data_IF_523761832301
#
_entry.id   IF_523761832301
#
_cell.length_a   1.000
_cell.length_b   1.000
_cell.length_c   1.000
_cell.angle_alpha   90.00
_cell.angle_beta   90.00
_cell.angle_gamma   90.00
#
_symmetry.space_group_name_H-M   'P 1'
#
loop_
_entity.id
_entity.type
_entity.pdbx_description
1 polymer ?
#
# COMPACT_ATOMS: atom_id res chain seq x y z
N UNK A 1 -11.53 -13.02 -27.56
CA UNK A 1 -12.41 -12.97 -26.29
C UNK A 1 -12.16 -11.50 -25.63
N UNK A 2 -13.29 -10.63 -25.34
CA UNK A 2 -12.65 -9.52 -24.78
C UNK A 2 -13.05 -9.96 -23.20
N UNK A 3 -11.45 -9.39 -22.99
CA UNK A 3 -11.13 -9.63 -21.39
C UNK A 3 -12.08 -8.57 -20.73
N UNK A 4 -12.83 -8.53 -19.58
CA UNK A 4 -13.55 -7.80 -18.93
C UNK A 4 -15.30 -8.10 -18.50
N UNK A 5 -15.25 -9.08 -18.06
CA UNK A 5 -16.32 -9.90 -17.81
C UNK A 5 -16.67 -9.86 -16.74
N UNK A 6 -17.26 -9.49 -15.48
CA UNK A 6 -17.42 -10.05 -14.00
C UNK A 6 -17.21 -11.38 -14.13
N UNK A 7 -16.53 -11.45 -12.77
CA UNK A 7 -16.46 -12.87 -12.44
C UNK A 7 -15.29 -13.77 -13.43
N UNK A 8 -14.33 -12.95 -13.94
CA UNK A 8 -13.25 -13.30 -14.52
C UNK A 8 -12.02 -13.20 -13.43
N UNK A 9 -10.95 -14.73 -14.17
CA UNK A 9 -10.20 -15.02 -12.98
C UNK A 9 -8.85 -15.16 -13.81
N UNK A 10 -7.44 -14.63 -12.56
CA UNK A 10 -6.76 -14.70 -13.41
C UNK A 10 -6.11 -16.67 -13.27
N UNK A 11 -4.79 -16.41 -14.43
CA UNK A 11 -4.62 -17.80 -14.78
C UNK A 11 -4.46 -18.99 -13.75
N UNK A 12 -4.24 -18.90 -12.53
CA UNK A 12 -4.09 -19.69 -11.43
C UNK A 12 -5.66 -19.20 -10.54
N UNK A 13 -6.69 -19.18 -11.09
CA UNK A 13 -8.44 -19.42 -10.80
C UNK A 13 -8.53 -18.35 -9.60
N UNK A 14 -7.46 -17.15 -9.44
CA UNK A 14 -8.18 -16.03 -8.45
C UNK A 14 -8.91 -15.22 -9.00
N UNK A 15 -10.05 -14.35 -8.54
CA UNK A 15 -10.75 -13.75 -8.95
C UNK A 15 -9.96 -12.28 -9.40
N UNK A 16 -10.16 -11.57 -10.27
CA UNK A 16 -9.57 -10.35 -10.72
C UNK A 16 -10.13 -9.11 -11.05
N UNK A 17 -9.79 -8.04 -10.75
CA UNK A 17 -10.79 -7.05 -10.32
C UNK A 17 -10.27 -5.41 -10.52
N UNK A 18 -10.87 -4.89 -10.79
CA UNK A 18 -10.62 -3.20 -10.52
C UNK A 18 -11.73 -2.42 -9.74
N UNK A 19 -11.35 -1.46 -8.86
CA UNK A 19 -9.98 -0.95 -8.31
C UNK A 19 -9.50 -2.47 -7.15
N UNK A 20 -8.30 -2.27 -7.19
CA UNK A 20 -8.06 -3.16 -6.10
C UNK A 20 -8.44 -3.53 -5.22
N UNK A 21 -8.87 -2.69 -4.22
CA UNK A 21 -9.91 -2.86 -3.34
C UNK A 21 -10.98 -3.87 -3.08
N UNK A 22 -11.46 -3.82 -4.55
CA UNK A 22 -12.87 -4.71 -4.86
C UNK A 22 -12.44 -6.16 -5.00
N UNK A 23 -11.36 -6.79 -4.92
CA UNK A 23 -10.62 -7.84 -5.18
C UNK A 23 -10.01 -7.89 -3.73
N UNK A 24 -9.92 -7.36 -2.63
CA UNK A 24 -9.48 -7.51 -1.08
C UNK A 24 -7.32 -7.14 -1.40
N UNK A 25 -7.43 -6.63 -2.38
CA UNK A 25 -5.98 -6.50 -2.91
C UNK A 25 -5.46 -4.89 -1.85
N UNK A 26 -3.84 -5.12 -1.12
CA UNK A 26 -3.74 -4.21 0.23
C UNK A 26 -2.64 -4.12 -0.02
N UNK A 27 -1.52 -2.93 0.31
CA UNK A 27 -0.34 -2.55 0.36
C UNK A 27 -0.18 -3.51 1.62
N UNK A 28 1.55 -3.89 1.34
CA UNK A 28 2.11 -4.68 2.73
C UNK A 28 3.93 -3.97 2.44
N UNK A 29 4.35 -3.70 3.91
CA UNK A 29 5.84 -3.43 3.39
C UNK A 29 6.58 -4.79 3.69
N UNK A 30 7.80 -4.39 2.88
CA UNK A 30 8.67 -6.22 3.03
C UNK A 30 9.10 -6.09 3.93
N UNK A 31 9.30 -6.71 4.94
CA UNK A 31 10.01 -6.78 6.25
C UNK A 31 11.44 -6.39 6.00
N UNK A 32 12.60 -6.06 7.09
CA UNK A 32 13.30 -5.38 7.23
C UNK A 32 14.07 -4.41 5.62
N UNK A 33 12.61 -3.63 5.04
CA UNK A 33 12.70 -2.69 4.14
C UNK A 33 11.64 -1.48 4.25
N UNK A 34 11.68 -0.68 3.15
CA UNK A 34 10.53 0.07 3.41
C UNK A 34 9.65 0.37 2.04
N UNK A 35 10.10 -1.00 0.95
CA UNK A 35 9.17 -1.47 0.13
C UNK A 35 7.85 -1.64 0.19
N UNK A 36 6.67 -1.17 -0.45
CA UNK A 36 5.58 -1.76 -0.07
C UNK A 36 5.15 -2.62 -1.73
N UNK A 37 4.67 -3.13 -1.76
CA UNK A 37 3.90 -4.74 -2.61
C UNK A 37 2.33 -4.64 -2.56
N UNK A 38 1.41 -4.30 -3.35
CA UNK A 38 0.08 -4.29 -3.44
C UNK A 38 0.26 -5.84 -3.83
N UNK A 39 -0.39 -6.48 -2.72
CA UNK A 39 -1.07 -7.90 -3.08
C UNK A 39 -2.69 -8.14 -1.91
N UNK A 40 -3.52 -9.02 -2.78
CA UNK A 40 -3.98 -10.13 -1.85
C UNK A 40 -3.96 -10.07 -0.44
N UNK A 41 -5.14 -9.76 0.28
CA UNK A 41 -4.85 -9.90 1.29
C UNK A 41 -5.22 -11.28 2.00
N UNK A 42 -4.70 -11.21 3.66
CA UNK A 42 -5.07 -12.75 3.68
C UNK A 42 -3.65 -13.73 3.57
N UNK A 43 -4.03 -14.67 3.68
CA UNK A 43 -3.08 -15.54 3.48
C UNK A 43 -2.18 -15.68 2.55
N UNK A 44 -2.55 -15.01 1.00
CA UNK A 44 -1.56 -14.55 0.16
C UNK A 44 -0.35 -13.79 0.30
N UNK A 45 -0.92 -12.36 1.27
CA UNK A 45 -0.37 -11.45 1.67
C UNK A 45 0.79 -12.61 2.82
N UNK A 46 0.77 -13.38 3.32
CA UNK A 46 1.51 -14.10 4.17
C UNK A 46 2.73 -14.44 3.57
N UNK A 47 2.25 -15.15 2.30
CA UNK A 47 3.17 -16.50 2.02
C UNK A 47 4.20 -15.52 0.82
N UNK A 48 3.24 -14.47 0.37
CA UNK A 48 4.42 -13.77 -1.04
C UNK A 48 4.62 -12.70 -0.33
N UNK A 49 4.92 -12.26 1.10
CA UNK A 49 5.58 -11.08 1.60
C UNK A 49 6.93 -11.73 2.31
N UNK A 50 6.62 -12.95 2.95
CA UNK A 50 6.77 -13.94 3.29
C UNK A 50 8.74 -14.24 2.42
N UNK A 51 8.08 -14.79 1.08
CA UNK A 51 8.96 -15.19 0.29
C UNK A 51 10.17 -13.44 -0.15
N UNK A 52 9.23 -12.58 -0.33
CA UNK A 52 9.61 -11.22 -0.82
C UNK A 52 11.04 -10.49 0.78
N UNK A 53 10.52 -11.37 1.94
CA UNK A 53 11.43 -10.75 2.70
C UNK A 53 12.61 -11.71 2.86
N UNK A 54 12.26 -13.21 2.40
CA UNK A 54 13.38 -13.88 2.20
C UNK A 54 14.35 -13.66 1.21
N UNK A 55 13.66 -13.26 0.26
CA UNK A 55 14.48 -13.04 -0.73
C UNK A 55 15.25 -11.69 -0.76
N UNK A 56 14.49 -10.51 0.13
CA UNK A 56 15.82 -9.88 0.42
C UNK A 56 16.63 -10.10 1.35
N UNK A 57 16.64 -10.64 2.28
CA UNK A 57 17.74 -11.22 2.94
C UNK A 57 18.57 -12.27 2.93
N UNK A 58 18.00 -13.07 2.38
CA UNK A 58 19.18 -14.56 1.84
C UNK A 58 18.94 -14.31 0.12
N UNK A 59 19.09 -13.83 -0.82
CA UNK A 59 19.06 -13.87 -2.66
C UNK A 59 19.88 -12.50 -2.94
N UNK A 60 19.18 -11.24 -2.89
CA UNK A 60 19.83 -9.85 -2.76
C UNK A 60 18.97 -9.35 -2.65
N UNK A 61 19.45 -7.55 -1.98
CA UNK A 61 19.05 -6.51 -1.73
C UNK A 61 17.38 -6.40 -2.72
N UNK A 62 16.44 -6.04 -2.15
CA UNK A 62 15.67 -5.30 -3.17
C UNK A 62 15.67 -3.87 -3.47
N UNK A 63 15.20 -3.93 -4.86
CA UNK A 63 14.97 -2.18 -5.54
C UNK A 63 13.76 -1.78 -5.57
N UNK A 64 13.42 -1.16 -4.54
CA UNK A 64 12.03 -0.51 -4.48
C UNK A 64 11.27 -0.22 -5.56
N UNK A 65 12.41 0.67 -6.34
CA UNK A 65 11.10 1.16 -8.04
C UNK A 65 11.12 -0.53 -8.97
N UNK A 66 11.89 -1.53 -8.69
CA UNK A 66 11.85 -2.68 -9.67
C UNK A 66 11.41 -3.84 -8.73
N UNK A 67 10.16 -3.26 -7.67
CA UNK A 67 9.62 -4.31 -7.25
C UNK A 67 8.23 -3.97 -7.75
N UNK A 68 7.40 -4.86 -7.61
CA UNK A 68 6.10 -5.16 -8.20
C UNK A 68 4.79 -5.98 -7.61
N UNK A 69 3.92 -5.67 -7.67
CA UNK A 69 2.67 -6.65 -7.09
C UNK A 69 1.41 -6.18 -8.05
N UNK A 70 0.23 -6.11 -7.72
CA UNK A 70 -1.00 -6.06 -8.37
C UNK A 70 -0.61 -5.27 -9.16
N UNK A 71 -0.89 -5.67 -10.39
CA UNK A 71 -1.60 -4.80 -11.78
C UNK A 71 -2.57 -5.21 -12.60
N UNK A 72 -3.12 -4.52 -12.70
CA UNK A 72 -4.69 -4.99 -13.81
C UNK A 72 -4.66 -5.26 -15.39
N UNK A 73 -3.96 -6.17 -15.26
CA UNK A 73 -3.34 -6.43 -16.83
C UNK A 73 -3.77 -8.20 -17.52
N UNK A 74 -3.58 -8.33 -18.42
CA UNK A 74 -3.40 -9.63 -19.10
C UNK A 74 -2.19 -10.02 -18.98
N UNK A 75 -2.01 -11.23 -19.05
CA UNK A 75 -0.94 -11.83 -18.65
C UNK A 75 0.22 -11.26 -20.66
N UNK A 76 1.35 -11.20 -20.02
CA UNK A 76 2.30 -10.50 -21.20
C UNK A 76 2.95 -11.75 -22.25
N UNK A 77 2.72 -12.91 -21.82
CA UNK A 77 3.22 -14.02 -22.44
C UNK A 77 1.84 -14.38 -23.23
N UNK A 78 0.61 -14.66 -23.02
CA UNK A 78 -0.35 -14.99 -23.40
C UNK A 78 -1.64 -14.34 -22.83
N UNK A 79 -1.76 -13.01 -23.52
CA UNK A 79 -2.94 -12.19 -23.48
C UNK A 79 -4.70 -12.94 -23.70
N UNK A 80 -4.48 -14.08 -24.04
CA UNK A 80 -5.56 -14.58 -23.69
C UNK A 80 -6.59 -15.07 -21.42
N UNK A 81 -5.22 -14.53 -21.28
CA UNK A 81 -5.53 -14.85 -19.57
C UNK A 81 -5.30 -13.64 -19.31
N UNK A 82 -6.09 -13.89 -18.01
CA UNK A 82 -5.18 -12.48 -17.14
C UNK A 82 -4.21 -13.12 -16.19
N UNK A 83 -3.22 -11.98 -16.19
CA UNK A 83 -2.28 -12.13 -15.04
C UNK A 83 -2.42 -12.07 -14.16
N UNK A 84 -1.56 -13.16 -13.19
CA UNK A 84 -1.55 -13.60 -11.35
C UNK A 84 -1.95 -11.76 -10.71
N UNK A 85 -0.73 -11.07 -11.40
CA UNK A 85 -0.62 -9.76 -10.64
C UNK A 85 -2.30 -9.04 -11.13
N UNK A 86 -3.07 -8.89 -11.99
CA UNK A 86 -4.27 -8.75 -11.79
C UNK A 86 -5.30 -9.13 -10.48
N UNK A 87 -4.94 -10.15 -10.05
CA UNK A 87 -5.60 -10.73 -9.11
C UNK A 87 -4.90 -10.33 -7.66
N UNK A 88 -3.88 -9.87 -7.64
CA UNK A 88 -2.78 -9.72 -6.34
C UNK A 88 -2.26 -10.87 -5.82
N UNK A 89 -2.38 -11.81 -6.48
CA UNK A 89 -1.24 -13.15 -6.14
C UNK A 89 0.01 -13.52 -6.67
N UNK A 90 0.23 -12.37 -7.28
CA UNK A 90 2.08 -12.56 -7.63
C UNK A 90 2.78 -11.33 -7.66
N UNK A 91 3.75 -11.30 -7.38
CA UNK A 91 5.30 -10.50 -6.93
C UNK A 91 5.79 -10.52 -8.17
N UNK A 92 6.96 -9.45 -8.43
CA UNK A 92 8.07 -9.43 -9.47
C UNK A 92 9.06 -9.05 -8.34
N UNK A 93 10.26 -9.11 -8.36
CA UNK A 93 11.63 -8.83 -7.82
C UNK A 93 12.74 -8.67 -8.35
N UNK A 94 13.39 -7.08 -8.49
CA UNK A 94 14.40 -6.75 -9.02
C UNK A 94 14.07 -7.02 -10.48
N UNK A 95 12.47 -6.56 -11.22
CA UNK A 95 12.42 -7.36 -12.40
C UNK A 95 13.30 -6.45 -13.22
N UNK A 96 13.99 -5.24 -13.13
CA UNK A 96 14.96 -4.87 -14.09
C UNK A 96 16.29 -6.14 -14.21
N UNK A 97 16.59 -6.02 -13.11
CA UNK A 97 17.84 -6.94 -13.36
C UNK A 97 17.20 -8.44 -13.71
N UNK A 98 16.11 -9.28 -13.51
CA UNK A 98 15.68 -10.51 -14.06
C UNK A 98 14.63 -10.34 -14.93
N UNK A 99 14.58 -9.57 -16.23
CA UNK A 99 13.86 -9.36 -17.06
C UNK A 99 13.16 -10.54 -17.83
N UNK A 100 11.68 -10.24 -17.92
CA UNK A 100 10.82 -11.67 -18.68
C UNK A 100 11.33 -11.63 -19.78
N UNK A 101 11.65 -13.37 -19.81
CA UNK A 101 12.08 -14.22 -21.47
C UNK A 101 13.37 -14.18 -21.30
N UNK A 102 14.25 -13.83 -20.15
CA UNK A 102 15.48 -13.77 -19.96
C UNK A 102 15.91 -14.93 -18.95
N UNK A 103 16.86 -15.63 -19.00
CA UNK A 103 17.25 -17.06 -17.99
C UNK A 103 18.77 -16.97 -17.97
N UNK A 104 18.81 -17.34 -16.74
CA UNK A 104 20.11 -17.49 -15.71
C UNK A 104 20.41 -15.93 -15.23
N UNK A 105 19.99 -15.66 -15.02
CA UNK A 105 20.04 -13.78 -14.23
C UNK A 105 20.39 -13.83 -12.94
N UNK A 106 20.59 -15.13 -12.32
CA UNK A 106 20.98 -15.49 -10.77
C UNK A 106 22.29 -16.72 -10.84
N UNK A 107 23.12 -15.97 -10.03
CA UNK A 107 24.00 -16.60 -9.59
C UNK A 107 23.30 -18.02 -9.12
N UNK A 108 24.32 -19.00 -9.02
CA UNK A 108 23.99 -20.35 -8.63
C UNK A 108 23.82 -20.43 -7.30
N UNK A 109 24.74 -19.49 -6.34
CA UNK A 109 24.26 -19.16 -4.88
C UNK A 109 23.04 -18.45 -4.41
N UNK A 110 22.09 -17.98 -5.45
CA UNK A 110 21.39 -17.17 -5.45
C UNK A 110 19.85 -17.75 -5.91
N UNK A 111 20.26 -18.69 -6.90
CA UNK A 111 19.52 -20.20 -7.41
C UNK A 111 19.07 -20.73 -6.43
N UNK A 112 20.38 -21.56 -5.66
CA UNK A 112 20.48 -22.52 -4.72
C UNK A 112 19.85 -22.00 -3.56
N UNK A 113 19.44 -20.46 -3.01
CA UNK A 113 18.21 -19.93 -2.09
C UNK A 113 17.32 -19.86 -2.19
N UNK A 114 16.87 -19.24 -3.87
CA UNK A 114 15.75 -19.10 -4.19
C UNK A 114 14.71 -20.43 -4.24
N UNK A 115 15.73 -21.54 -4.41
CA UNK A 115 14.90 -22.81 -3.87
C UNK A 115 14.77 -23.20 -3.23
N UNK A 116 15.40 -23.04 -2.10
CA UNK A 116 15.50 -23.23 -0.73
C UNK A 116 13.77 -22.71 -0.42
N UNK A 117 13.91 -21.56 -0.26
CA UNK A 117 13.13 -20.85 0.06
C UNK A 117 11.21 -21.32 -0.76
N UNK A 118 11.50 -21.71 -2.04
CA UNK A 118 10.39 -22.52 -2.46
C UNK A 118 9.90 -23.97 -2.14
N UNK A 119 11.27 -24.53 -1.84
CA UNK A 119 10.96 -25.86 -1.06
C UNK A 119 9.83 -25.32 0.27
N UNK A 120 10.58 -24.41 1.40
CA UNK A 120 9.91 -24.43 2.78
C UNK A 120 8.04 -23.78 1.93
N UNK A 121 7.93 -23.22 0.93
CA UNK A 121 6.70 -23.69 0.43
C UNK A 121 5.45 -24.31 -0.47
N UNK A 122 6.20 -25.76 0.03
CA UNK A 122 5.28 -26.34 -0.10
C UNK A 122 4.54 -26.44 -1.42
N UNK A 123 5.34 -26.12 -2.75
CA UNK A 123 4.48 -25.96 -3.76
C UNK A 123 3.34 -25.03 -4.11
N UNK A 124 3.10 -24.17 -2.59
CA UNK A 124 2.51 -23.49 -2.93
C UNK A 124 2.33 -22.32 -3.32
N UNK A 125 3.91 -21.60 -3.70
CA UNK A 125 4.46 -20.69 -4.74
C UNK A 125 4.86 -21.32 -5.91
N UNK A 126 5.08 -20.78 -7.39
CA UNK A 126 5.63 -21.14 -8.43
C UNK A 126 6.25 -20.26 -8.52
N UNK A 127 7.47 -19.81 -9.24
CA UNK A 127 8.76 -19.38 -9.59
C UNK A 127 8.40 -19.20 -11.61
N UNK A 128 9.11 -18.09 -11.75
CA UNK A 128 9.07 -18.10 -13.23
C UNK A 128 9.78 -19.06 -13.74
N UNK A 129 11.21 -18.46 -13.15
CA UNK A 129 12.34 -19.51 -13.94
C UNK A 129 11.65 -20.81 -14.82
N UNK A 130 10.43 -21.21 -14.27
CA UNK A 130 10.03 -22.67 -14.59
C UNK A 130 8.83 -22.64 -15.44
N UNK A 131 8.67 -21.71 -15.95
CA UNK A 131 8.08 -21.29 -16.99
C UNK A 131 8.42 -21.57 -18.03
N UNK A 132 7.53 -21.87 -19.48
CA UNK A 132 7.96 -22.25 -20.86
C UNK A 132 8.23 -20.91 -21.45
N UNK A 133 8.21 -19.65 -21.12
CA UNK A 133 9.12 -18.59 -21.19
C UNK A 133 9.37 -18.09 -20.06
N UNK A 134 10.48 -18.25 -19.84
CA UNK A 134 11.64 -17.74 -18.18
C UNK A 134 10.67 -15.99 -17.93
N UNK A 135 10.70 -16.22 -16.55
CA UNK A 135 10.46 -14.98 -15.78
C UNK A 135 10.97 -14.90 -14.27
N UNK A 136 12.37 -14.73 -14.46
CA UNK A 136 13.20 -15.32 -13.16
C UNK A 136 12.79 -14.21 -12.09
N UNK A 137 12.08 -12.58 -12.58
CA UNK A 137 11.56 -11.69 -11.23
C UNK A 137 10.65 -12.85 -10.74
N UNK A 138 9.55 -13.16 -11.50
CA UNK A 138 8.08 -13.81 -10.97
C UNK A 138 7.94 -14.58 -9.61
N UNK A 139 7.04 -14.38 -9.43
CA UNK A 139 6.57 -15.55 -8.07
C UNK A 139 5.10 -15.32 -8.24
N UNK A 140 4.41 -16.49 -7.90
CA UNK A 140 2.62 -16.38 -8.01
C UNK A 140 2.21 -17.31 -7.18
N UNK A 141 0.92 -16.66 -6.60
CA UNK A 141 0.72 -18.14 -5.76
C UNK A 141 0.03 -19.20 -6.69
N UNK A 142 0.63 -20.82 -6.64
CA UNK A 142 0.44 -21.39 -7.45
C UNK A 142 -0.38 -22.74 -7.28
N UNK A 143 -1.68 -22.34 -6.42
CA UNK A 143 -2.60 -22.95 -5.86
C UNK A 143 -4.34 -22.28 -6.10
N UNK A 144 -5.07 -22.51 -6.05
CA UNK A 144 -6.71 -22.22 -6.49
C UNK A 144 -7.11 -21.67 -5.00
N UNK A 145 -8.16 -20.72 -4.99
CA UNK A 145 -8.42 -19.75 -3.57
C UNK A 145 -8.84 -20.48 -2.32
N UNK A 146 -9.66 -22.03 -2.67
CA UNK A 146 -9.39 -23.00 -1.59
C UNK A 146 -8.88 -23.84 -1.39
N UNK A 147 -7.50 -24.11 -1.95
CA UNK A 147 -6.67 -24.79 -1.48
C UNK A 147 -5.85 -25.10 -0.06
N UNK A 148 -6.27 -25.89 0.53
CA UNK A 148 -6.06 -25.30 2.49
C UNK A 148 -4.15 -25.88 2.53
N UNK A 149 -3.34 -25.84 1.55
CA UNK A 149 -1.91 -25.64 1.71
C UNK A 149 -1.65 -24.41 1.63
N UNK A 150 -2.31 -23.30 1.09
CA UNK A 150 -1.89 -21.95 1.41
C UNK A 150 -2.75 -21.73 2.70
N UNK A 151 -3.46 -21.74 3.41
CA UNK A 151 -3.74 -21.45 5.20
C UNK A 151 -3.13 -22.35 5.49
N UNK A 152 -2.75 -23.75 5.40
CA UNK A 152 -1.62 -24.13 6.24
C UNK A 152 -0.18 -23.10 6.27
N UNK A 153 0.37 -23.21 5.05
CA UNK A 153 1.71 -22.73 4.65
C UNK A 153 1.25 -21.22 5.76
N UNK A 154 0.04 -20.25 5.55
CA UNK A 154 0.14 -19.19 5.98
C UNK A 154 0.45 -19.43 7.84
N UNK A 155 -0.21 -19.93 8.17
CA UNK A 155 -0.71 -20.64 9.34
C UNK A 155 1.43 -21.03 9.97
N UNK A 156 1.66 -21.49 9.31
CA UNK A 156 3.09 -21.75 10.18
C UNK A 156 4.32 -20.84 9.53
N UNK A 157 3.74 -19.93 9.12
CA UNK A 157 4.49 -18.32 8.27
C UNK A 157 4.19 -17.37 9.58
N UNK A 158 3.43 -17.32 9.91
CA UNK A 158 2.71 -16.52 11.06
C UNK A 158 3.07 -16.81 12.08
N UNK A 159 4.25 -17.81 12.61
CA UNK A 159 4.80 -17.90 13.87
C UNK A 159 6.13 -17.58 13.55
N UNK A 160 6.56 -17.57 12.75
CA UNK A 160 8.07 -17.44 11.77
C UNK A 160 8.50 -15.80 11.66
N UNK A 161 7.79 -15.12 10.96
CA UNK A 161 7.51 -13.86 11.16
C UNK A 161 6.72 -13.40 11.75
N UNK A 162 7.33 -11.74 12.58
CA UNK A 162 6.84 -11.01 12.82
C UNK A 162 5.96 -10.61 12.58
N UNK A 163 5.14 -10.56 12.64
CA UNK A 163 3.66 -10.25 11.98
C UNK A 163 3.98 -8.91 10.96
N UNK A 164 3.56 -9.12 9.70
CA UNK A 164 3.16 -7.73 8.89
C UNK A 164 2.51 -7.29 9.78
N UNK A 165 3.16 -5.91 10.01
CA UNK A 165 2.46 -4.85 11.40
C UNK A 165 1.07 -5.18 10.68
N UNK A 166 0.16 -5.49 11.06
CA UNK A 166 -1.06 -5.24 11.04
C UNK A 166 -0.87 -4.01 11.27
N UNK A 167 -1.47 -2.93 9.71
CA UNK A 167 -1.13 -1.51 9.38
C UNK A 167 -2.35 -1.65 10.97
N UNK A 168 -1.35 -1.00 11.86
CA UNK A 168 -2.40 -0.43 13.09
C UNK A 168 -2.57 0.66 12.91
N UNK A 169 -3.97 0.94 12.07
CA UNK A 169 -4.79 2.01 11.68
C UNK A 169 -4.99 2.62 12.72
N UNK A 170 -3.92 3.34 13.38
CA UNK A 170 -4.26 4.29 14.05
C UNK A 170 -5.32 5.09 13.71
N UNK A 171 -5.94 5.21 14.99
CA UNK A 171 -6.95 5.96 14.96
C UNK A 171 -6.57 7.27 15.29
N UNK A 172 -6.70 8.73 15.09
CA UNK A 172 -6.17 9.63 15.42
C UNK A 172 -7.29 10.58 15.07
N UNK A 173 -7.35 11.84 15.97
CA UNK A 173 -7.54 13.42 15.67
C UNK A 173 -6.75 14.40 15.44
N UNK A 174 -6.86 15.17 14.57
CA UNK A 174 -6.05 16.23 14.74
C UNK A 174 -6.30 17.86 15.24
N UNK A 175 -6.14 18.02 16.24
CA UNK A 175 -6.22 18.93 17.12
C UNK A 175 -5.48 20.26 16.20
N UNK A 176 -5.72 21.65 15.56
CA UNK A 176 -5.20 22.83 15.35
C UNK A 176 -4.24 23.71 16.41
N UNK A 177 -3.62 23.56 16.34
CA UNK A 177 -2.34 24.31 17.37
C UNK A 177 -2.62 25.76 17.40
N UNK A 178 -3.56 26.54 16.21
CA UNK A 178 -3.55 28.09 16.20
C UNK A 178 -5.26 28.03 16.93
N UNK A 179 -6.14 27.55 16.89
CA UNK A 179 -7.78 27.40 17.71
C UNK A 179 -8.01 26.47 18.51
N UNK A 180 -7.10 25.27 18.76
CA UNK A 180 -8.01 24.39 19.78
C UNK A 180 -8.32 23.33 19.12
N UNK A 181 -8.86 23.68 17.70
CA UNK A 181 -10.18 22.58 17.50
C UNK A 181 -9.95 21.28 16.50
N UNK A 182 -10.41 19.83 16.57
CA UNK A 182 -10.58 19.01 15.74
C UNK A 182 -10.70 19.63 14.10
N UNK A 183 -9.90 18.87 13.27
CA UNK A 183 -10.17 18.58 11.74
C UNK A 183 -11.21 17.80 11.37
N UNK A 184 -12.14 18.57 11.16
CA UNK A 184 -13.38 17.87 10.84
C UNK A 184 -13.95 17.60 9.16
N UNK A 185 -13.72 16.12 8.58
CA UNK A 185 -14.43 15.64 7.36
C UNK A 185 -15.60 16.20 7.60
N UNK A 186 -15.90 17.68 6.74
CA UNK A 186 -17.21 18.38 7.32
C UNK A 186 -18.24 17.54 5.91
N UNK A 187 -19.63 17.60 6.15
CA UNK A 187 -20.95 16.73 5.84
C UNK A 187 -20.69 15.31 5.14
N UNK A 188 -19.88 14.77 6.30
CA UNK A 188 -19.81 13.16 6.04
C UNK A 188 -18.40 13.09 4.65
N UNK A 189 -17.66 14.38 4.91
CA UNK A 189 -16.19 14.31 3.83
C UNK A 189 -16.74 14.42 2.53
N UNK A 190 -18.13 14.76 2.33
CA UNK A 190 -18.61 15.87 1.21
C UNK A 190 -17.79 17.27 0.86
N UNK A 191 -17.70 17.58 1.91
CA UNK A 191 -17.33 18.86 2.27
C UNK A 191 -15.34 19.02 2.46
N UNK A 192 -15.09 19.93 2.23
CA UNK A 192 -13.53 20.30 2.64
C UNK A 192 -13.06 20.42 3.97
N UNK A 193 -12.09 20.05 4.18
CA UNK A 193 -11.89 19.35 5.49
C UNK A 193 -11.30 20.71 6.27
N UNK A 194 -11.65 20.74 7.73
CA UNK A 194 -11.85 22.32 8.76
C UNK A 194 -11.45 22.55 9.89
N UNK A 195 -10.83 22.76 10.72
CA UNK A 195 -10.27 22.78 12.15
C UNK A 195 -11.26 23.43 13.17
N UNK A 196 -12.47 23.23 13.31
CA UNK A 196 -13.59 23.99 13.52
C UNK A 196 -14.93 23.21 14.98
N UNK A 197 -14.62 21.72 14.83
CA UNK A 197 -15.03 20.75 16.39
C UNK A 197 -14.19 21.24 17.82
N UNK A 198 -14.97 21.27 18.66
CA UNK A 198 -14.56 20.96 19.60
C UNK A 198 -14.62 20.03 20.59
N UNK A 199 -15.59 18.62 20.03
CA UNK A 199 -15.57 16.92 20.36
C UNK A 199 -14.70 16.54 19.15
N UNK A 200 -14.98 15.33 19.72
CA UNK A 200 -14.30 14.05 18.41
C UNK A 200 -15.29 13.39 18.31
N UNK A 201 -15.99 13.23 17.04
CA UNK A 201 -16.80 12.27 16.61
C UNK A 201 -16.23 11.28 15.50
N UNK A 202 -17.08 11.10 14.88
CA UNK A 202 -16.63 9.82 13.86
C UNK A 202 -15.97 10.79 12.49
N UNK A 203 -16.24 12.32 11.88
CA UNK A 203 -15.89 13.10 11.33
C UNK A 203 -14.70 13.35 11.64
N UNK A 204 -14.36 13.44 13.01
CA UNK A 204 -12.91 14.40 13.47
C UNK A 204 -12.18 13.30 13.77
N UNK A 205 -12.09 11.46 13.12
CA UNK A 205 -11.25 10.44 12.93
C UNK A 205 -10.63 9.84 11.77
N UNK A 206 -9.53 9.41 11.80
CA UNK A 206 -8.82 9.31 10.67
C UNK A 206 -7.99 8.27 10.73
N UNK A 207 -8.03 7.40 10.37
CA UNK A 207 -7.21 6.05 10.40
C UNK A 207 -5.80 6.79 9.42
N UNK A 208 -4.95 6.53 10.11
CA UNK A 208 -3.29 6.50 9.85
C UNK A 208 -2.75 5.58 9.19
N UNK A 209 -2.82 5.43 7.82
CA UNK A 209 -2.38 4.34 6.84
C UNK A 209 -0.66 4.54 6.24
N UNK A 210 -0.19 3.49 6.62
CA UNK A 210 1.10 4.13 6.36
C UNK A 210 1.28 3.27 4.37
N UNK A 211 2.43 4.34 4.00
CA UNK A 211 2.08 4.01 2.63
C UNK A 211 3.44 4.06 2.20
N UNK A 212 4.86 4.85 3.10
CA UNK A 212 5.95 4.64 2.66
C UNK A 212 6.93 4.93 4.48
N UNK A 213 7.87 5.33 4.32
CA UNK A 213 9.16 4.94 5.31
C UNK A 213 8.68 6.13 5.81
N UNK A 214 8.30 7.18 5.67
CA UNK A 214 7.38 8.31 6.68
C UNK A 214 6.84 9.52 5.92
N UNK A 215 5.75 8.19 4.81
CA UNK A 215 4.65 8.58 4.12
C UNK A 215 3.22 8.37 4.67
N UNK A 216 2.48 8.48 4.74
CA UNK A 216 0.68 8.01 5.33
C UNK A 216 -0.13 8.41 4.70
N UNK A 217 -1.39 7.87 4.62
CA UNK A 217 -2.09 8.39 4.02
C UNK A 217 -3.54 8.42 5.23
N UNK A 218 -4.49 9.51 5.33
CA UNK A 218 -5.00 9.50 5.83
C UNK A 218 -6.51 9.29 5.38
N UNK A 219 -7.45 8.23 6.62
CA UNK A 219 -8.68 7.96 5.77
C UNK A 219 -9.52 8.22 7.01
N UNK A 220 -10.69 9.15 6.53
CA UNK A 220 -11.58 9.70 6.62
C UNK A 220 -12.74 8.51 7.58
N UNK A 221 -13.21 8.37 8.86
CA UNK A 221 -14.09 7.24 9.31
C UNK A 221 -15.21 8.30 8.68
N UNK A 222 -15.51 9.46 8.69
CA UNK A 222 -16.92 10.25 7.98
C UNK A 222 -17.69 9.46 6.98
N UNK A 223 -16.66 8.92 6.10
CA UNK A 223 -16.99 8.11 4.61
C UNK A 223 -16.16 7.21 4.06
N UNK A 224 -15.24 6.84 4.77
CA UNK A 224 -14.36 5.68 4.24
C UNK A 224 -13.20 6.11 3.52
N UNK A 225 -13.21 7.26 3.06
CA UNK A 225 -12.28 7.88 1.73
C UNK A 225 -11.24 8.39 2.17
N UNK A 226 -9.84 8.72 1.67
CA UNK A 226 -8.59 9.14 1.41
C UNK A 226 -8.79 10.72 1.42
N UNK A 227 -8.20 11.53 2.24
CA UNK A 227 -7.88 12.63 2.48
C UNK A 227 -6.94 13.25 1.03
N UNK A 228 -7.38 13.97 0.49
CA UNK A 228 -6.74 14.39 -0.84
C UNK A 228 -6.05 15.63 -0.94
N UNK A 229 -4.99 15.99 -0.96
CA UNK A 229 -4.36 17.48 -1.29
C UNK A 229 -4.67 17.87 -3.08
N UNK A 230 -6.01 18.30 -2.47
CA UNK A 230 -6.86 18.40 -4.14
C UNK A 230 -6.50 19.20 -5.42
N UNK A 231 -6.31 18.76 -6.62
CA UNK A 231 -5.95 19.69 -7.76
C UNK A 231 -4.10 19.98 -7.30
N UNK A 232 -3.91 19.15 -6.73
CA UNK A 232 -2.50 18.88 -6.78
C UNK A 232 -1.59 19.94 -5.44
N UNK A 233 -2.73 19.76 -4.36
CA UNK A 233 -2.71 20.79 -3.23
C UNK A 233 -2.99 22.40 -3.45
N UNK A 234 -3.05 22.34 -4.49
CA UNK A 234 -3.96 24.60 -5.24
C UNK A 234 -5.31 24.77 -4.52
N UNK A 235 -5.93 23.24 -4.05
CA UNK A 235 -7.39 23.51 -3.61
C UNK A 235 -7.01 23.33 -1.90
N UNK A 236 -8.66 22.95 -1.46
CA UNK A 236 -8.17 22.52 -0.04
C UNK A 236 -8.29 21.14 -0.18
N UNK A 237 -8.12 20.52 1.13
CA UNK A 237 -7.77 19.02 1.60
C UNK A 237 -9.26 18.82 1.50
N UNK A 238 -9.50 17.44 1.08
CA UNK A 238 -10.80 16.64 0.83
C UNK A 238 -10.94 15.64 1.20
N UNK A 239 -11.78 14.51 2.12
CA UNK A 239 -11.82 12.90 2.16
C UNK A 239 -12.53 12.58 0.66
N UNK A 240 -12.19 12.18 -0.54
CA UNK A 240 -12.89 11.99 -1.66
C UNK A 240 -12.36 11.09 -2.37
N UNK A 241 -11.50 10.57 -2.09
CA UNK A 241 -10.74 9.54 -3.12
C UNK A 241 -10.34 8.24 -2.45
N UNK A 242 -11.09 7.22 -3.12
CA UNK A 242 -10.84 5.82 -2.84
C UNK A 242 -9.71 4.95 -3.05
N UNK A 243 -8.66 5.60 -3.84
CA UNK A 243 -7.18 4.66 -3.60
C UNK A 243 -6.31 5.98 -3.02
N UNK A 244 -5.49 5.87 -2.49
CA UNK A 244 -4.00 6.41 -2.16
C UNK A 244 -3.03 6.79 -3.49
N UNK A 245 -2.83 7.36 -3.74
CA UNK A 245 -1.94 8.64 -5.09
C UNK A 245 -1.20 9.43 -4.39
N UNK A 246 -0.26 10.38 -4.98
CA UNK A 246 0.49 11.23 -4.96
C UNK A 246 -0.29 12.32 -3.91
N UNK A 247 -1.28 12.93 -4.47
CA UNK A 247 -2.42 13.43 -3.96
C UNK A 247 -3.08 13.56 -2.60
N UNK A 248 -2.96 11.54 -1.83
CA UNK A 248 -3.41 11.02 -0.74
C UNK A 248 -2.16 11.01 0.36
N UNK A 249 -1.15 11.15 -0.01
CA UNK A 249 0.58 11.02 0.24
C UNK A 249 0.24 11.82 1.30
N UNK A 250 0.93 12.22 2.62
CA UNK A 250 1.64 13.11 3.39
C UNK A 250 3.13 12.42 4.21
N UNK A 251 3.59 13.35 4.26
CA UNK A 251 4.79 13.01 5.45
C UNK A 251 4.25 13.81 6.49
N UNK A 252 4.21 12.88 8.24
CA UNK A 252 4.17 13.69 9.11
C UNK A 252 5.80 14.30 9.63
N UNK A 253 5.51 15.52 9.77
CA UNK A 253 6.49 16.36 10.33
C UNK A 253 7.13 16.73 11.64
N UNK A 254 7.99 15.90 12.34
CA UNK A 254 7.93 16.25 13.97
C UNK A 254 8.57 17.72 14.02
N UNK A 255 7.78 18.41 14.96
CA UNK A 255 7.88 19.59 15.67
C UNK A 255 8.64 19.35 17.31
N UNK A 256 9.48 20.61 16.84
CA UNK A 256 10.50 20.51 18.82
C UNK A 256 9.67 20.84 19.49
N UNK A 257 8.33 21.08 19.81
CA UNK A 257 7.49 21.66 20.56
C UNK A 257 6.30 20.48 20.86
N UNK A 258 6.86 19.10 19.80
CA UNK A 258 6.19 18.25 20.27
C UNK A 258 4.49 18.43 19.58
N UNK A 259 4.47 19.00 18.76
CA UNK A 259 3.00 18.73 17.71
C UNK A 259 3.83 18.18 16.33
N UNK A 260 2.89 18.38 15.25
CA UNK A 260 3.62 17.51 14.07
C UNK A 260 3.14 18.50 12.64
N UNK A 261 3.71 18.91 12.16
CA UNK A 261 2.98 19.24 10.64
C UNK A 261 2.96 18.02 9.44
N UNK A 262 1.80 18.14 8.56
CA UNK A 262 1.35 17.44 7.45
C UNK A 262 2.13 18.21 6.45
N UNK A 263 2.98 17.53 5.48
CA UNK A 263 3.56 18.23 4.72
C UNK A 263 3.33 17.11 2.62
N UNK A 264 2.43 17.87 2.19
CA UNK A 264 1.63 16.94 1.18
C UNK A 264 2.53 16.43 0.28
N UNK A 265 2.71 15.46 -0.56
CA UNK A 265 3.57 14.71 -1.49
C UNK A 265 3.18 15.46 -2.98
N UNK A 266 1.77 15.72 -2.89
CA UNK A 266 1.31 16.54 -4.10
C UNK A 266 2.01 17.84 -4.70
N UNK A 267 2.70 18.50 -3.86
CA UNK A 267 3.29 19.90 -3.98
C UNK A 267 4.72 20.06 -3.14
N UNK A 268 4.88 19.39 -2.15
CA UNK A 268 6.07 19.37 -1.14
C UNK A 268 5.72 20.58 -0.42
N UNK A 269 4.41 21.14 0.10
CA UNK A 269 4.09 22.12 0.78
C UNK A 269 3.47 21.58 2.49
N UNK A 270 3.44 22.32 3.32
CA UNK A 270 2.72 22.22 4.56
C UNK A 270 0.91 22.63 4.39
N UNK A 271 0.34 21.64 5.00
CA UNK A 271 -1.03 22.06 5.38
C UNK A 271 -0.76 22.88 6.44
N UNK A 272 -2.00 24.11 6.27
CA UNK A 272 -2.21 25.13 6.82
C UNK A 272 -3.41 25.07 7.49
N UNK A 273 -4.33 25.53 8.63
CA UNK A 273 -4.90 26.07 9.24
C UNK A 273 -5.44 27.14 8.77
N UNK A 274 -6.16 27.30 7.37
CA UNK A 274 -6.27 28.70 6.67
C UNK A 274 -7.10 29.73 7.78
N UNK A 275 -6.61 31.20 7.76
CA UNK A 275 -7.28 32.64 8.65
C UNK A 275 -7.08 31.70 10.13
N UNK A 276 -6.57 31.45 10.59
CA UNK A 276 -6.32 30.64 12.36
C UNK A 276 -7.35 29.92 12.10
N UNK A 277 -7.45 28.61 11.39
CA UNK A 277 -8.51 27.82 11.30
C UNK A 277 -10.05 27.93 11.28
N UNK A 278 -10.23 29.25 10.53
CA UNK A 278 -11.67 29.40 10.00
C UNK A 278 -11.79 29.17 8.74
N UNK A 279 -11.03 29.25 8.19
CA UNK A 279 -11.22 28.36 6.64
C UNK A 279 -10.73 26.89 6.21
N UNK A 280 -10.94 26.13 5.03
CA UNK A 280 -11.07 24.73 4.93
C UNK A 280 -9.35 24.98 4.97
N UNK A 281 -8.91 23.77 5.33
CA UNK A 281 -7.36 23.18 5.25
C UNK A 281 -6.66 23.07 3.78
N UNK A 282 -5.72 23.50 3.54
CA UNK A 282 -5.19 23.36 2.42
C UNK A 282 -3.60 23.74 2.25
N UNK A 283 -2.67 22.48 1.47
CA UNK A 283 -1.77 22.44 1.38
C UNK A 283 -0.51 23.57 0.59
N UNK A 284 -0.65 24.85 1.29
CA UNK A 284 -0.08 25.88 0.67
C UNK A 284 1.19 26.68 1.16
N UNK A 285 2.19 26.16 2.71
CA UNK A 285 2.73 26.79 2.97
C UNK A 285 3.97 26.56 2.52
N UNK A 286 5.36 27.28 2.90
CA UNK A 286 6.71 26.25 2.38
C UNK A 286 7.37 25.86 3.79
N UNK A 287 6.86 26.77 4.82
CA UNK A 287 7.27 26.89 6.19
C UNK A 287 6.24 26.78 7.28
N UNK A 288 6.94 26.01 8.45
CA UNK A 288 5.75 25.41 9.75
C UNK A 288 6.52 26.71 9.92
N UNK A 289 4.76 27.33 11.03
CA UNK A 289 4.26 28.43 11.94
C UNK A 289 3.16 27.37 12.73
N UNK A 290 2.87 28.84 13.56
CA UNK A 290 0.98 27.95 14.37
C UNK A 290 0.25 27.31 13.11
N UNK A 291 -0.03 28.19 12.25
CA UNK A 291 -1.15 27.62 11.25
C UNK A 291 -0.88 25.95 10.78
N UNK A 292 0.65 25.93 10.72
CA UNK A 292 0.81 24.53 10.01
C UNK A 292 1.35 23.84 11.48
N UNK A 293 1.05 23.40 12.66
CA UNK A 293 0.85 22.67 13.85
C UNK A 293 -0.56 21.63 14.19
N UNK A 294 -0.04 20.85 14.58
CA UNK A 294 -1.33 20.24 14.60
C UNK A 294 -0.72 19.21 16.06
N UNK A 295 -1.88 18.91 16.86
CA UNK A 295 -1.42 17.63 17.97
C UNK A 295 -1.95 16.70 17.43
N UNK A 296 -1.67 15.40 17.41
CA UNK A 296 -2.45 14.06 17.55
C UNK A 296 -2.90 13.63 18.49
N UNK A 297 -4.48 13.71 18.90
CA UNK A 297 -4.78 12.46 19.82
C UNK A 297 -5.17 11.46 19.11
N UNK A 298 -5.59 10.54 20.19
CA UNK A 298 -5.85 9.06 19.75
C UNK A 298 -4.79 8.07 20.61
#
# INVERSE_FOLDING_TARGET
MTLGVAGATSYNGWPVGTPASAIGVQSYTVTGTSIPIPVKAGDVAWVLMTVAARFNAEVEPLQGWQVWGYDYRADVNNTNWWSCHASGTAIDLNAVLHPNNASGTFTAAQNTKIRSILADCNNVVAWGADFGTPDEMHFEINVLPDDPRLATLAGQLRGVIPTPPVQQTRVISLRSGINGRYVTAEQRGAAALIANRTVIGPWEQFDVIAVGTSQVALRAHANSRFVCADRAGSASLIANRDVVGRWETFTIVPQPDGTIALRAAANGRYVTAEQAGTQPLIANRTAVRSWEKFTIVG
#
